data_IF_851162230055
#
_entry.id   IF_851162230055
#
_cell.length_a   1.000
_cell.length_b   1.000
_cell.length_c   1.000
_cell.angle_alpha   90.00
_cell.angle_beta   90.00
_cell.angle_gamma   90.00
#
_symmetry.space_group_name_H-M   'P 1'
#
loop_
_entity.id
_entity.type
_entity.pdbx_description
1 polymer ?
#
# COMPACT_ATOMS: atom_id res chain seq x y z
N UNK A 1 -6.59 27.95 15.64
CA UNK A 1 -5.66 28.56 14.93
C UNK A 1 -5.65 29.87 14.99
N UNK A 2 -4.73 31.30 15.87
CA UNK A 2 -5.42 32.28 15.72
C UNK A 2 -4.67 32.93 14.58
N UNK A 3 -5.80 34.18 14.39
CA UNK A 3 -5.78 34.50 13.06
C UNK A 3 -4.73 35.62 12.75
N UNK A 4 -4.04 35.99 13.86
CA UNK A 4 -2.60 37.00 13.79
C UNK A 4 -1.71 36.32 12.94
N UNK A 5 -1.36 34.64 13.61
CA UNK A 5 -0.48 34.10 12.65
C UNK A 5 -0.54 34.09 11.54
N UNK A 6 -2.16 33.54 10.60
CA UNK A 6 -2.30 33.42 9.33
C UNK A 6 -2.05 34.10 8.69
N UNK A 7 -1.97 35.70 9.01
CA UNK A 7 -1.57 36.70 7.74
C UNK A 7 -0.22 37.05 7.81
N UNK A 8 0.51 36.79 8.95
CA UNK A 8 1.83 37.06 8.74
C UNK A 8 2.53 35.81 8.04
N UNK A 9 2.30 34.81 8.19
CA UNK A 9 2.89 33.15 6.88
C UNK A 9 2.37 34.16 5.57
N UNK A 10 0.81 34.24 5.56
CA UNK A 10 0.81 34.70 4.18
C UNK A 10 1.33 35.94 3.62
N UNK A 11 1.69 37.04 4.50
CA UNK A 11 2.57 37.77 3.94
C UNK A 11 4.18 37.78 3.78
N UNK A 12 4.23 36.74 4.24
CA UNK A 12 6.07 35.78 4.66
C UNK A 12 5.73 34.50 2.85
N UNK A 13 5.00 33.95 2.84
CA UNK A 13 4.92 33.17 1.39
C UNK A 13 4.82 33.91 0.40
N UNK A 14 4.46 35.47 0.10
CA UNK A 14 4.90 36.01 -0.97
C UNK A 14 6.22 36.59 -1.58
N UNK A 15 6.19 36.08 -2.93
CA UNK A 15 7.89 36.32 -3.72
C UNK A 15 7.50 37.46 -4.17
N UNK A 16 8.28 38.50 -3.13
CA UNK A 16 8.37 40.14 -3.74
C UNK A 16 9.70 39.94 -4.31
N UNK A 17 10.29 40.89 -5.02
CA UNK A 17 11.51 40.80 -5.86
C UNK A 17 12.84 41.16 -5.39
N UNK A 18 12.67 42.25 -4.46
CA UNK A 18 13.56 42.48 -3.46
C UNK A 18 13.68 41.42 -2.48
N UNK A 19 13.05 40.38 -2.47
CA UNK A 19 13.15 39.86 -0.81
C UNK A 19 14.12 38.33 -1.43
N UNK A 20 15.09 37.91 -0.85
CA UNK A 20 15.58 36.84 -1.13
C UNK A 20 15.56 35.63 -0.37
N UNK A 21 14.41 35.49 0.69
CA UNK A 21 13.74 34.67 1.86
C UNK A 21 12.31 34.42 1.37
N UNK A 22 11.66 33.54 1.29
CA UNK A 22 9.72 33.00 1.76
C UNK A 22 9.62 31.44 2.30
N UNK A 23 9.09 31.81 2.82
CA UNK A 23 7.85 30.83 3.78
C UNK A 23 7.36 30.33 2.70
N UNK A 24 7.81 28.77 2.55
CA UNK A 24 7.26 27.59 1.74
C UNK A 24 6.17 27.16 1.94
N UNK A 25 5.98 27.05 3.37
CA UNK A 25 5.11 25.92 4.26
C UNK A 25 4.86 25.91 5.60
N UNK A 26 4.61 25.22 6.19
CA UNK A 26 4.42 24.78 7.73
C UNK A 26 4.58 22.96 8.15
N UNK A 27 4.41 22.62 8.83
CA UNK A 27 4.09 21.13 9.04
C UNK A 27 3.14 21.20 10.32
N UNK A 28 2.62 20.46 10.62
CA UNK A 28 1.61 19.91 11.89
C UNK A 28 2.26 20.16 13.28
N UNK A 29 3.37 20.06 13.17
CA UNK A 29 4.41 19.81 14.15
C UNK A 29 4.67 21.34 14.92
N UNK A 30 4.34 22.85 13.85
CA UNK A 30 4.47 23.61 13.68
C UNK A 30 6.42 24.35 13.34
N UNK A 31 6.82 23.46 12.75
CA UNK A 31 8.03 23.58 12.24
C UNK A 31 7.85 24.62 10.80
N UNK A 32 8.72 25.60 10.27
CA UNK A 32 8.54 26.18 9.31
C UNK A 32 9.70 26.09 8.00
N UNK A 33 9.11 26.11 7.02
CA UNK A 33 9.86 25.59 5.43
C UNK A 33 10.11 26.94 4.62
N UNK A 34 11.26 27.00 4.49
CA UNK A 34 11.74 28.67 4.14
C UNK A 34 12.93 27.91 2.60
N UNK A 35 12.51 28.54 1.37
CA UNK A 35 13.54 28.92 0.49
C UNK A 35 14.17 29.86 0.40
N UNK A 36 15.26 30.26 -0.22
CA UNK A 36 16.29 31.39 -0.05
C UNK A 36 16.76 31.15 -1.34
N UNK A 37 17.23 32.46 -1.91
CA UNK A 37 18.71 32.57 -3.12
C UNK A 37 19.84 32.55 -2.35
N UNK A 38 20.87 31.69 -2.46
CA UNK A 38 21.92 31.70 -2.22
C UNK A 38 23.22 32.80 -2.27
N UNK A 39 23.97 33.11 -1.92
CA UNK A 39 24.72 34.26 -2.52
C UNK A 39 25.68 33.52 -3.19
N UNK A 40 26.11 32.56 -2.88
CA UNK A 40 27.27 31.87 -3.82
C UNK A 40 26.80 31.14 -4.69
N UNK A 41 25.64 30.73 -4.57
CA UNK A 41 25.07 29.64 -6.19
C UNK A 41 23.25 30.25 -6.13
N UNK A 42 23.52 31.52 -7.23
CA UNK A 42 22.25 32.24 -7.71
C UNK A 42 21.21 31.45 -8.23
N UNK A 43 21.68 30.19 -8.91
CA UNK A 43 21.12 29.05 -10.14
C UNK A 43 20.38 28.56 -9.09
N UNK A 44 20.29 28.05 -7.86
CA UNK A 44 19.52 27.12 -6.73
C UNK A 44 18.98 27.31 -5.58
N UNK A 45 17.57 27.31 -5.50
CA UNK A 45 16.89 28.23 -4.28
C UNK A 45 17.67 27.32 -3.72
N UNK A 46 18.39 27.74 -2.02
CA UNK A 46 18.05 26.59 -1.26
C UNK A 46 17.24 26.33 -0.12
N UNK A 47 16.48 25.33 0.54
CA UNK A 47 15.61 24.71 1.35
C UNK A 47 15.98 25.06 2.45
N UNK A 48 15.46 25.47 3.85
CA UNK A 48 15.95 25.04 5.29
C UNK A 48 14.38 25.01 5.71
N UNK A 49 14.43 23.90 6.91
CA UNK A 49 13.57 23.95 8.15
C UNK A 49 14.27 24.77 9.13
N UNK A 50 13.29 25.83 10.09
CA UNK A 50 13.40 26.46 11.49
C UNK A 50 12.09 25.84 12.15
N UNK A 51 12.80 25.55 13.40
CA UNK A 51 12.12 24.42 14.17
C UNK A 51 12.48 25.65 15.82
N UNK A 52 12.02 24.87 16.95
CA UNK A 52 12.27 26.06 18.11
C UNK A 52 13.93 25.84 18.32
N UNK A 53 14.28 27.21 18.51
CA UNK A 53 15.45 27.09 19.20
C UNK A 53 16.05 26.24 20.32
N UNK A 54 15.17 26.04 21.04
CA UNK A 54 14.81 25.07 22.27
C UNK A 54 14.88 23.61 22.50
N UNK A 55 14.42 22.77 21.19
CA UNK A 55 14.32 21.56 20.72
C UNK A 55 15.50 21.40 20.26
N UNK A 56 16.37 19.96 21.09
CA UNK A 56 17.46 19.35 20.27
C UNK A 56 17.19 19.18 18.95
N UNK A 57 18.03 18.97 18.40
CA UNK A 57 18.69 18.73 16.91
C UNK A 57 18.15 17.58 16.45
N UNK A 58 18.47 16.49 17.15
CA UNK A 58 17.71 15.29 17.16
C UNK A 58 16.58 14.59 16.97
N UNK A 59 16.26 15.86 18.17
CA UNK A 59 14.48 15.25 18.32
C UNK A 59 13.37 16.20 17.47
N UNK A 60 13.96 16.64 16.27
CA UNK A 60 13.38 17.74 15.56
C UNK A 60 12.89 16.30 14.51
N UNK A 61 11.62 16.05 14.62
CA UNK A 61 11.07 15.69 13.97
C UNK A 61 9.50 15.76 12.82
N UNK A 62 10.63 15.69 11.52
CA UNK A 62 10.47 16.17 10.05
C UNK A 62 9.56 15.09 9.48
N UNK A 63 8.41 15.25 9.02
CA UNK A 63 7.52 14.41 7.83
C UNK A 63 8.31 14.01 6.84
N UNK A 64 8.65 12.91 6.28
CA UNK A 64 9.26 12.15 4.63
C UNK A 64 8.61 13.22 3.71
N UNK A 65 7.52 13.71 3.62
CA UNK A 65 7.12 14.65 1.91
C UNK A 65 7.95 16.23 2.77
N UNK A 66 7.93 16.45 3.88
CA UNK A 66 8.97 17.56 3.99
C UNK A 66 10.33 17.43 3.95
N UNK A 67 11.07 16.19 4.13
CA UNK A 67 11.88 15.93 3.90
C UNK A 67 12.61 16.01 2.30
N UNK A 68 11.67 15.23 1.44
CA UNK A 68 11.93 15.04 -0.14
C UNK A 68 11.59 15.79 -0.37
N UNK A 69 11.09 17.51 -0.42
CA UNK A 69 10.97 18.46 -0.52
C UNK A 69 12.60 19.50 -0.23
N UNK A 70 12.43 19.25 1.19
CA UNK A 70 14.04 19.66 1.68
C UNK A 70 15.22 19.23 0.77
N UNK A 71 15.25 17.76 0.20
CA UNK A 71 16.21 16.92 -0.77
C UNK A 71 15.73 17.40 -2.01
N UNK A 72 14.77 18.02 -2.63
CA UNK A 72 14.76 18.42 -4.28
C UNK A 72 13.83 17.27 -4.42
N UNK A 73 14.14 16.07 -4.37
CA UNK A 73 13.11 15.05 -4.54
C UNK A 73 11.78 15.63 -5.25
N UNK A 74 11.03 16.30 -4.33
CA UNK A 74 9.74 17.22 -5.13
C UNK A 74 9.88 18.39 -5.12
N UNK A 75 9.04 18.89 -6.29
CA UNK A 75 9.33 20.22 -6.62
C UNK A 75 8.23 21.37 -5.78
N UNK A 76 7.00 21.07 -5.69
CA UNK A 76 6.56 21.66 -4.76
C UNK A 76 6.23 20.90 -3.00
N UNK A 77 6.10 22.15 -2.56
CA UNK A 77 6.12 21.79 -1.09
C UNK A 77 4.90 21.27 -0.58
N UNK A 78 4.76 20.41 0.56
CA UNK A 78 3.41 19.76 0.79
C UNK A 78 2.54 20.68 1.57
N UNK A 79 1.63 19.95 1.13
CA UNK A 79 -0.12 21.10 1.53
C UNK A 79 0.01 20.58 2.71
N UNK A 80 -0.85 21.54 3.74
CA UNK A 80 -1.84 21.14 4.75
C UNK A 80 -2.70 19.72 4.87
N UNK A 81 -3.28 20.35 3.49
CA UNK A 81 -4.72 19.45 3.32
C UNK A 81 -3.50 17.18 3.30
N UNK A 82 -2.88 17.39 2.11
CA UNK A 82 -1.35 16.59 2.08
C UNK A 82 -1.43 15.84 3.64
N UNK A 83 -0.88 16.91 4.08
CA UNK A 83 -0.20 16.43 5.80
C UNK A 83 -1.38 15.54 6.25
N UNK A 84 -2.67 16.08 6.31
CA UNK A 84 -3.80 15.82 7.43
C UNK A 84 -4.00 14.32 6.51
N UNK A 85 -4.30 14.31 5.53
CA UNK A 85 -4.30 12.88 4.67
C UNK A 85 -3.52 11.79 4.85
N UNK A 86 -2.40 12.69 5.25
CA UNK A 86 -1.45 10.98 5.75
C UNK A 86 -1.32 10.64 6.95
N UNK A 87 -1.89 11.37 7.70
CA UNK A 87 -2.16 10.89 9.15
C UNK A 87 -3.28 10.06 9.40
N UNK A 88 -4.65 10.32 8.61
CA UNK A 88 -5.94 9.60 8.24
C UNK A 88 -5.03 8.37 7.36
N UNK A 89 -4.29 8.46 6.64
CA UNK A 89 -3.91 7.05 5.89
C UNK A 89 -3.29 6.39 6.68
N UNK A 90 -2.87 6.91 7.86
CA UNK A 90 -1.65 5.54 8.66
C UNK A 90 -2.51 5.09 9.77
N UNK A 91 -3.29 6.07 10.13
CA UNK A 91 -4.32 5.40 11.47
C UNK A 91 -5.21 4.18 10.71
N UNK A 92 -5.67 4.55 9.24
CA UNK A 92 -6.64 3.72 8.26
C UNK A 92 -5.55 1.99 8.56
N UNK A 93 -4.42 2.20 7.70
CA UNK A 93 -3.19 1.37 7.44
C UNK A 93 -3.39 0.43 8.91
N UNK A 94 -3.01 1.29 10.14
CA UNK A 94 -2.88 0.23 11.28
C UNK A 94 -4.02 -0.42 11.89
N UNK A 95 -5.02 -0.16 11.87
CA UNK A 95 -7.09 -0.26 11.54
C UNK A 95 -6.43 -1.53 10.61
N UNK A 96 -6.71 -1.45 9.22
CA UNK A 96 -6.14 -2.56 8.80
C UNK A 96 -5.11 -3.70 8.58
N UNK A 97 -4.15 -3.30 9.08
CA UNK A 97 -3.25 -4.28 9.68
C UNK A 97 -3.67 -5.47 10.90
N UNK A 98 -4.06 -4.27 11.93
CA UNK A 98 -4.98 -5.18 13.05
C UNK A 98 -5.84 -6.50 12.49
N UNK A 99 -6.87 -5.73 11.74
CA UNK A 99 -8.01 -6.65 11.22
C UNK A 99 -6.94 -7.79 10.04
N UNK A 100 -6.04 -7.66 9.72
CA UNK A 100 -5.36 -8.59 8.46
C UNK A 100 -4.51 -9.81 10.25
N UNK A 101 -4.20 -9.11 11.04
CA UNK A 101 -3.40 -9.72 11.63
C UNK A 101 -4.79 -10.87 12.53
N UNK A 102 -5.83 -10.84 12.97
CA UNK A 102 -6.84 -11.40 13.78
C UNK A 102 -7.15 -12.24 12.77
N UNK A 103 -7.40 -12.09 11.43
CA UNK A 103 -7.72 -12.78 10.13
C UNK A 103 -7.16 -14.35 10.39
N UNK A 104 -5.30 -13.95 9.91
CA UNK A 104 -3.78 -14.35 10.21
C UNK A 104 -4.06 -15.62 11.80
N UNK A 105 -4.33 -14.98 12.82
CA UNK A 105 -4.75 -15.74 14.08
C UNK A 105 -5.92 -16.93 14.19
N UNK A 106 -6.53 -16.49 13.15
CA UNK A 106 -7.79 -17.19 12.86
C UNK A 106 -7.71 -18.38 12.16
N UNK A 107 -6.90 -18.64 11.12
CA UNK A 107 -6.54 -19.48 10.57
C UNK A 107 -5.70 -20.44 11.32
N UNK A 108 -6.34 -21.99 11.43
CA UNK A 108 -5.46 -23.18 12.56
C UNK A 108 -4.23 -22.68 11.42
N UNK A 109 -3.11 -22.86 12.35
CA UNK A 109 -1.70 -23.19 12.23
C UNK A 109 -1.53 -24.45 11.61
N UNK A 110 -1.20 -24.91 10.48
CA UNK A 110 -0.81 -26.15 10.44
C UNK A 110 0.15 -27.04 10.96
N UNK A 111 1.48 -26.21 11.29
CA UNK A 111 2.17 -26.43 12.14
C UNK A 111 1.57 -27.07 13.48
N UNK A 112 0.91 -25.98 14.48
CA UNK A 112 0.45 -26.66 15.70
C UNK A 112 -0.69 -27.96 15.39
N UNK A 113 0.31 -29.04 14.78
CA UNK A 113 -0.77 -30.07 15.28
C UNK A 113 -0.72 -30.85 16.65
N UNK A 114 -1.33 -30.60 17.55
CA UNK A 114 -1.72 -31.35 18.62
C UNK A 114 -0.92 -32.80 18.96
N UNK A 115 -0.25 -33.05 19.63
CA UNK A 115 0.95 -34.29 19.88
C UNK A 115 0.25 -35.64 20.35
N UNK A 116 -1.24 -35.66 19.80
CA UNK A 116 -2.12 -36.72 20.25
C UNK A 116 -2.89 -37.52 19.33
N UNK A 117 -1.75 -37.52 18.04
CA UNK A 117 -2.74 -38.74 17.37
C UNK A 117 -1.20 -39.47 16.36
N UNK A 118 -0.87 -40.47 16.38
CA UNK A 118 0.13 -41.82 16.34
C UNK A 118 1.32 -41.32 15.13
N UNK A 119 2.01 -42.25 16.37
CA UNK A 119 3.37 -43.15 15.60
C UNK A 119 2.64 -43.62 14.26
N UNK A 120 3.92 -44.20 13.12
CA UNK A 120 3.18 -44.64 12.40
C UNK A 120 4.81 -44.77 11.69
N UNK A 121 5.20 -45.71 11.11
CA UNK A 121 6.78 -46.43 10.69
C UNK A 121 7.36 -45.17 9.85
N UNK A 122 8.37 -44.64 9.56
CA UNK A 122 9.04 -44.17 8.79
C UNK A 122 9.70 -45.04 7.43
N UNK A 123 9.85 -44.41 5.89
CA UNK A 123 9.45 -44.69 4.39
C UNK A 123 8.13 -45.31 4.01
N UNK A 124 8.54 -44.16 3.04
CA UNK A 124 9.69 -44.24 1.61
C UNK A 124 8.86 -42.73 1.16
N UNK A 125 10.39 -42.21 0.33
CA UNK A 125 10.09 -41.45 -0.51
C UNK A 125 9.80 -42.20 -1.97
N UNK A 126 8.49 -41.83 -2.84
CA UNK A 126 8.35 -42.14 -3.81
C UNK A 126 7.47 -41.15 -4.45
N UNK A 127 8.29 -40.36 -5.10
CA UNK A 127 7.63 -39.44 -6.49
C UNK A 127 6.71 -40.38 -7.45
N UNK A 128 5.89 -40.32 -7.50
CA UNK A 128 4.82 -40.46 -8.51
C UNK A 128 3.83 -39.67 -8.46
N UNK A 129 3.74 -38.55 -9.26
CA UNK A 129 2.75 -38.11 -10.02
C UNK A 129 1.95 -39.04 -11.03
N UNK A 130 0.75 -39.02 -10.08
CA UNK A 130 -0.57 -40.13 -10.67
C UNK A 130 -2.21 -38.85 -10.75
N UNK A 131 -1.86 -38.38 -12.05
CA UNK A 131 -3.13 -38.15 -12.37
C UNK A 131 -4.84 -38.58 -12.49
N UNK A 132 -5.52 -38.36 -11.87
CA UNK A 132 -6.75 -39.30 -12.01
C UNK A 132 -7.07 -39.01 -13.40
N UNK A 133 -7.20 -39.92 -14.78
CA UNK A 133 -8.56 -39.55 -15.56
C UNK A 133 -10.23 -39.60 -14.67
N UNK A 134 -10.67 -39.03 -15.48
CA UNK A 134 -12.23 -39.19 -14.92
C UNK A 134 -12.86 -40.72 -15.23
N UNK A 135 -13.53 -41.08 -13.91
CA UNK A 135 -14.86 -41.62 -14.15
C UNK A 135 -16.19 -41.01 -12.99
N UNK A 136 -16.82 -40.95 -14.18
CA UNK A 136 -17.81 -41.01 -13.32
C UNK A 136 -19.18 -42.01 -12.58
N UNK A 137 -19.92 -42.18 -12.01
CA UNK A 137 -21.18 -42.54 -12.16
C UNK A 137 -22.63 -41.41 -12.04
N UNK A 138 -23.37 -41.88 -13.14
CA UNK A 138 -25.07 -41.46 -12.89
C UNK A 138 -25.66 -42.25 -12.12
N UNK A 139 -26.28 -41.45 -11.67
CA UNK A 139 -28.26 -42.04 -10.69
C UNK A 139 -27.96 -42.86 -9.45
N UNK A 140 -29.07 -42.17 -8.18
CA UNK A 140 -30.42 -42.93 -8.30
C UNK A 140 -31.40 -42.22 -7.53
N UNK A 141 -32.51 -41.88 -8.13
CA UNK A 141 -33.63 -41.60 -7.31
C UNK A 141 -33.89 -41.19 -6.07
N UNK A 142 -35.15 -40.27 -5.69
CA UNK A 142 -36.28 -40.46 -5.34
C UNK A 142 -36.34 -39.67 -3.96
N UNK A 143 -36.73 -38.42 -3.75
CA UNK A 143 -38.02 -38.27 -2.58
C UNK A 143 -38.94 -37.17 -2.96
N UNK A 144 -40.11 -37.47 -3.41
CA UNK A 144 -41.65 -36.23 -3.23
C UNK A 144 -41.12 -35.49 -1.99
N UNK A 145 -42.22 -34.46 -2.09
CA UNK A 145 -43.20 -33.56 -2.73
C UNK A 145 -43.76 -32.21 -2.11
N UNK A 146 -44.17 -31.24 -2.82
CA UNK A 146 -45.02 -30.07 -2.25
C UNK A 146 -45.03 -28.68 -2.90
N UNK A 147 -45.57 -28.38 -4.28
CA UNK A 147 -46.93 -27.65 -3.90
C UNK A 147 -46.10 -25.58 -3.92
N UNK A 148 -46.25 -24.65 -4.47
CA UNK A 148 -47.57 -24.02 -5.76
C UNK A 148 -47.35 -23.32 -6.29
N UNK A 149 -47.91 -23.26 -7.26
CA UNK A 149 -48.29 -22.18 -8.95
C UNK A 149 -46.99 -20.84 -8.97
N UNK A 150 -47.37 -20.97 -10.49
CA UNK A 150 -46.72 -20.24 -11.47
C UNK A 150 -47.29 -18.84 -11.01
N UNK A 151 -46.52 -17.14 -11.70
CA UNK A 151 -46.51 -17.46 -13.22
C UNK A 151 -45.21 -16.52 -13.49
N UNK A 152 -44.90 -17.28 -14.62
CA UNK A 152 -43.77 -16.36 -15.81
C UNK A 152 -43.38 -14.79 -15.74
N UNK A 153 -42.27 -14.72 -15.62
CA UNK A 153 -41.13 -13.72 -16.05
C UNK A 153 -40.64 -14.08 -17.02
N UNK A 154 -40.41 -13.51 -18.07
CA UNK A 154 -39.50 -13.82 -19.58
C UNK A 154 -37.79 -13.53 -18.73
N UNK A 155 -36.55 -14.56 -19.41
CA UNK A 155 -35.94 -14.31 -19.48
C UNK A 155 -35.03 -12.57 -19.46
N UNK A 156 -34.57 -12.53 -18.64
CA UNK A 156 -33.50 -11.82 -19.13
C UNK A 156 -32.09 -12.49 -18.22
N UNK A 157 -31.22 -13.14 -18.48
CA UNK A 157 -29.84 -14.00 -17.67
C UNK A 157 -28.77 -12.95 -17.68
N UNK A 158 -28.43 -12.61 -16.88
CA UNK A 158 -27.01 -11.87 -16.53
C UNK A 158 -26.74 -12.07 -14.85
N UNK A 159 -26.38 -13.15 -15.33
CA UNK A 159 -25.53 -13.49 -13.85
C UNK A 159 -24.49 -12.23 -13.32
N UNK A 160 -24.54 -11.38 -12.24
CA UNK A 160 -24.25 -10.67 -11.47
C UNK A 160 -23.07 -11.36 -11.13
N UNK A 161 -21.53 -11.17 -11.88
CA UNK A 161 -20.74 -11.49 -11.84
C UNK A 161 -19.97 -10.73 -10.34
N UNK A 162 -20.10 -11.25 -9.32
CA UNK A 162 -19.55 -10.60 -7.87
C UNK A 162 -18.27 -9.30 -8.04
N UNK A 163 -18.25 -8.18 -7.33
CA UNK A 163 -17.07 -6.97 -8.08
C UNK A 163 -15.91 -7.35 -7.60
N UNK A 164 -15.56 -8.78 -6.72
CA UNK A 164 -14.68 -9.69 -6.06
C UNK A 164 -13.97 -10.58 -6.88
N UNK A 165 -14.84 -11.30 -7.74
CA UNK A 165 -14.42 -12.12 -8.94
C UNK A 165 -13.19 -11.71 -9.22
N UNK A 166 -12.01 -12.03 -9.01
CA UNK A 166 -10.66 -11.99 -9.44
C UNK A 166 -10.41 -13.13 -10.38
N UNK A 167 -9.99 -13.08 -11.85
CA UNK A 167 -9.91 -14.22 -12.81
C UNK A 167 -8.30 -14.17 -11.83
N UNK A 168 -8.17 -15.65 -11.52
CA UNK A 168 -6.97 -16.42 -10.82
C UNK A 168 -6.38 -16.42 -11.89
N UNK A 169 -5.39 -15.53 -11.88
CA UNK A 169 -4.30 -15.29 -12.97
C UNK A 169 -3.17 -13.95 -12.54
N UNK A 170 -2.14 -14.09 -11.91
CA UNK A 170 -1.13 -12.76 -11.74
C UNK A 170 -0.30 -12.39 -13.73
N UNK A 171 -0.07 -11.36 -13.79
CA UNK A 171 0.68 -11.04 -15.06
C UNK A 171 2.19 -11.71 -15.26
N UNK A 172 2.67 -12.38 -14.69
CA UNK A 172 3.73 -13.08 -14.38
C UNK A 172 3.52 -14.73 -14.30
N UNK A 173 2.51 -15.13 -14.48
CA UNK A 173 2.32 -16.62 -14.52
C UNK A 173 3.02 -17.41 -15.81
N UNK A 174 2.60 -16.45 -16.71
CA UNK A 174 2.81 -16.86 -18.14
C UNK A 174 5.07 -16.11 -18.69
N UNK A 175 5.14 -15.78 -17.63
CA UNK A 175 6.93 -15.60 -17.62
C UNK A 175 7.77 -16.40 -17.43
N UNK A 176 8.31 -17.74 -18.37
CA UNK A 176 9.12 -18.39 -17.96
C UNK A 176 10.68 -17.67 -18.65
N UNK A 177 11.69 -18.28 -17.74
CA UNK A 177 13.11 -17.75 -17.81
C UNK A 177 13.49 -18.67 -19.30
N UNK A 178 13.93 -17.97 -20.48
CA UNK A 178 14.81 -18.33 -21.32
C UNK A 178 16.04 -19.21 -21.05
N UNK A 179 16.42 -20.23 -21.68
CA UNK A 179 18.23 -21.12 -20.86
C UNK A 179 18.96 -20.12 -21.68
N UNK A 180 20.10 -19.40 -20.60
CA UNK A 180 21.28 -19.05 -21.33
C UNK A 180 22.32 -19.66 -21.81
N UNK A 181 22.09 -19.43 -22.85
CA UNK A 181 23.67 -19.50 -24.28
C UNK A 181 24.65 -18.86 -24.24
N UNK A 182 25.61 -19.05 -23.49
CA UNK A 182 27.05 -18.60 -23.78
C UNK A 182 27.35 -18.30 -25.24
N UNK A 183 27.43 -17.52 -25.64
CA UNK A 183 28.39 -17.19 -26.84
C UNK A 183 30.01 -17.65 -27.26
N UNK A 184 30.34 -19.06 -27.52
CA UNK A 184 31.89 -19.24 -27.64
C UNK A 184 32.67 -17.98 -28.31
N UNK A 185 33.98 -17.49 -27.62
CA UNK A 185 34.26 -16.61 -28.14
C UNK A 185 35.44 -17.29 -29.02
N UNK A 186 35.13 -16.82 -30.26
CA UNK A 186 36.49 -16.50 -31.82
C UNK A 186 37.53 -16.80 -31.36
N UNK A 187 38.13 -17.61 -32.26
CA UNK A 187 39.78 -17.52 -32.19
C UNK A 187 40.86 -16.72 -32.97
#
# INVERSE_FOLDING_TARGET
>A
MSPINSLWFKWKSLKLPWRRTFLAGKDLAGNTFWEFKDALNAKRLRRIVKYNPKTHLADVKVSPQWHQWLRYTRQEPPTIQEQQNELLRQERMKYLAKLADERWASKPSFLDKPQGQQSGPAAQSSHEIRSPLADQPDNLEGMQSAAEKEPELKDLDKTKKSPWTRETGGPSEKWQPASWTPTPKGR
#
